data_IF_199089401953
#
_entry.id   IF_199089401953
#
_cell.length_a   1.000
_cell.length_b   1.000
_cell.length_c   1.000
_cell.angle_alpha   90.00
_cell.angle_beta   90.00
_cell.angle_gamma   90.00
#
_symmetry.space_group_name_H-M   'P 1'
#
loop_
_entity.id
_entity.type
_entity.pdbx_description
1 polymer ?
#
# COMPACT_ATOMS: atom_id res chain seq x y z
N UNK A 1 0.43 -26.80 -14.05
CA UNK A 1 1.05 -28.12 -14.79
C UNK A 1 -0.19 -27.38 -16.45
N UNK A 2 -1.20 -27.59 -15.77
CA UNK A 2 -2.18 -27.30 -17.25
C UNK A 2 -1.33 -26.16 -18.09
N UNK A 3 -1.14 -24.61 -17.08
CA UNK A 3 -0.40 -23.68 -18.16
C UNK A 3 1.00 -24.41 -19.01
N UNK A 4 1.72 -25.17 -18.07
CA UNK A 4 2.49 -25.76 -19.05
C UNK A 4 2.17 -26.24 -20.19
N UNK A 5 1.11 -27.55 -20.29
CA UNK A 5 1.18 -28.17 -21.23
C UNK A 5 0.29 -27.39 -21.96
N UNK A 6 -0.22 -26.63 -21.86
CA UNK A 6 -1.35 -25.52 -23.07
C UNK A 6 -0.22 -25.20 -24.07
N UNK A 7 1.02 -24.80 -23.58
CA UNK A 7 1.93 -23.37 -24.14
C UNK A 7 0.97 -22.23 -24.17
N UNK A 8 0.20 -21.85 -23.73
CA UNK A 8 -0.53 -20.69 -23.84
C UNK A 8 -0.12 -19.92 -22.37
N UNK A 9 1.41 -18.97 -22.35
CA UNK A 9 1.80 -18.68 -21.46
C UNK A 9 1.38 -17.21 -21.07
N UNK A 10 0.91 -16.64 -22.24
CA UNK A 10 0.46 -14.79 -21.90
C UNK A 10 -1.19 -14.79 -22.51
N UNK A 11 -2.05 -13.92 -21.62
CA UNK A 11 -2.69 -13.58 -22.16
C UNK A 11 -4.08 -14.37 -22.68
N UNK A 12 -4.08 -15.54 -21.86
CA UNK A 12 -5.17 -16.29 -21.87
C UNK A 12 -6.01 -16.84 -20.90
N UNK A 13 -6.59 -17.69 -20.54
CA UNK A 13 -7.67 -18.05 -19.71
C UNK A 13 -7.26 -17.61 -18.38
N UNK A 14 -5.85 -17.70 -17.89
CA UNK A 14 -5.62 -17.97 -16.62
C UNK A 14 -5.85 -16.55 -15.87
N UNK A 15 -5.19 -15.61 -16.82
CA UNK A 15 -5.28 -14.03 -16.67
C UNK A 15 -6.41 -13.63 -16.62
N UNK A 16 -7.42 -14.08 -17.48
CA UNK A 16 -8.71 -13.59 -17.78
C UNK A 16 -9.66 -13.95 -16.37
N UNK A 17 -9.53 -15.35 -16.11
CA UNK A 17 -10.21 -15.74 -14.68
C UNK A 17 -10.12 -14.83 -13.39
N UNK A 18 -8.78 -14.94 -13.54
CA UNK A 18 -8.17 -14.22 -11.99
C UNK A 18 -8.46 -12.63 -12.00
N UNK A 19 -8.25 -12.07 -12.96
CA UNK A 19 -9.09 -10.71 -13.29
C UNK A 19 -10.45 -10.54 -12.42
N UNK A 20 -11.44 -11.28 -13.08
CA UNK A 20 -12.50 -12.09 -12.66
C UNK A 20 -12.69 -11.40 -11.61
N UNK A 21 -11.93 -12.90 -10.35
CA UNK A 21 -12.07 -13.54 -9.45
C UNK A 21 -11.42 -12.26 -8.31
N UNK A 22 -10.35 -11.10 -8.69
CA UNK A 22 -10.39 -10.65 -7.80
C UNK A 22 -10.88 -9.42 -7.94
N UNK A 23 -11.22 -9.24 -9.26
CA UNK A 23 -12.19 -8.16 -9.26
C UNK A 23 -13.51 -7.79 -7.97
N UNK A 24 -14.33 -9.56 -8.57
CA UNK A 24 -14.96 -9.29 -7.50
C UNK A 24 -15.00 -9.90 -6.24
N UNK A 25 -13.56 -9.94 -5.91
CA UNK A 25 -13.27 -10.32 -4.48
C UNK A 25 -12.98 -8.58 -3.67
N UNK A 26 -12.60 -7.54 -4.66
CA UNK A 26 -12.18 -6.64 -4.30
C UNK A 26 -13.21 -5.67 -4.38
N UNK A 27 -14.51 -6.02 -4.59
CA UNK A 27 -15.81 -5.22 -4.92
C UNK A 27 -15.62 -4.23 -5.90
N UNK A 28 -14.95 -4.22 -7.18
CA UNK A 28 -14.82 -3.45 -7.87
C UNK A 28 -15.19 -4.34 -9.37
N UNK A 29 -15.56 -3.57 -10.71
CA UNK A 29 -15.93 -3.75 -11.57
C UNK A 29 -15.48 -4.64 -12.69
N UNK A 30 -14.29 -3.80 -12.61
CA UNK A 30 -12.64 -4.22 -13.70
C UNK A 30 -11.56 -4.55 -13.22
N UNK A 31 -10.29 -5.19 -13.27
CA UNK A 31 -9.59 -5.52 -13.01
C UNK A 31 -8.24 -5.80 -14.23
N UNK A 32 -7.42 -5.45 -14.25
CA UNK A 32 -6.18 -5.15 -15.34
C UNK A 32 -5.16 -6.09 -14.31
N UNK A 33 -4.43 -7.20 -14.73
CA UNK A 33 -3.84 -7.75 -14.35
C UNK A 33 -2.07 -7.07 -15.07
N UNK A 34 -1.22 -6.82 -14.51
CA UNK A 34 0.28 -6.26 -14.63
C UNK A 34 1.31 -6.90 -13.92
N UNK A 35 2.41 -6.35 -14.21
CA UNK A 35 3.47 -7.37 -13.84
C UNK A 35 4.32 -7.12 -12.25
N UNK A 36 3.76 -5.54 -11.84
CA UNK A 36 4.14 -5.51 -10.60
C UNK A 36 3.03 -4.25 -10.22
N UNK A 37 3.15 -3.98 -8.64
CA UNK A 37 2.23 -2.94 -8.32
C UNK A 37 2.66 -2.12 -8.79
N UNK A 38 4.31 -1.58 -8.74
CA UNK A 38 4.90 -0.26 -9.60
C UNK A 38 4.29 0.07 -10.93
N UNK A 39 4.33 -0.98 -11.70
CA UNK A 39 3.74 -0.74 -13.56
C UNK A 39 2.12 -0.50 -12.77
N UNK A 40 1.04 -1.15 -12.33
CA UNK A 40 0.02 -0.28 -12.02
C UNK A 40 -0.24 1.06 -11.34
N UNK A 41 0.55 1.53 -10.73
CA UNK A 41 0.34 2.73 -10.67
C UNK A 41 0.97 3.78 -11.80
N UNK A 42 2.18 3.28 -12.45
CA UNK A 42 2.77 4.01 -13.45
C UNK A 42 1.52 4.30 -14.70
N UNK A 43 0.89 2.92 -15.01
CA UNK A 43 0.36 2.71 -15.97
C UNK A 43 -1.49 3.75 -15.41
N UNK A 44 -2.04 3.84 -14.69
CA UNK A 44 -3.05 4.25 -14.28
C UNK A 44 -2.56 6.03 -14.58
N UNK A 45 -1.53 6.34 -13.56
CA UNK A 45 -0.51 8.00 -13.67
C UNK A 45 -0.84 8.07 -15.59
N UNK A 46 -0.41 7.28 -16.51
CA UNK A 46 -0.27 7.68 -17.46
C UNK A 46 -1.85 7.63 -18.22
N UNK A 47 -2.19 6.79 -17.86
CA UNK A 47 -3.92 7.02 -18.26
C UNK A 47 -4.31 8.12 -18.04
N UNK A 48 -4.41 8.55 -16.89
CA UNK A 48 -4.72 10.37 -16.32
C UNK A 48 -4.38 10.98 -17.30
N UNK A 49 -3.24 11.03 -18.29
CA UNK A 49 -2.20 12.16 -18.95
C UNK A 49 -1.27 12.41 -17.91
N UNK A 50 -1.23 11.98 -16.96
CA UNK A 50 0.23 12.37 -16.17
C UNK A 50 0.80 12.75 -16.58
N UNK A 51 1.76 13.47 -16.61
CA UNK A 51 3.38 13.73 -17.59
C UNK A 51 4.15 15.26 -16.81
N UNK A 52 5.06 15.50 -17.53
CA UNK A 52 5.94 16.22 -17.43
C UNK A 52 5.11 17.57 -17.27
N UNK A 53 5.68 18.36 -16.42
CA UNK A 53 4.57 19.70 -15.79
C UNK A 53 3.98 19.44 -15.01
N UNK A 54 3.23 18.35 -14.81
CA UNK A 54 2.35 17.88 -13.83
C UNK A 54 2.71 17.69 -12.05
N UNK A 55 1.99 17.67 -11.39
CA UNK A 55 1.83 17.15 -10.06
C UNK A 55 1.52 16.30 -9.74
N UNK A 56 2.05 15.28 -8.79
CA UNK A 56 0.94 14.24 -7.85
C UNK A 56 1.11 14.41 -6.40
N UNK A 57 -0.10 14.30 -5.57
CA UNK A 57 0.12 14.62 -4.38
C UNK A 57 0.65 13.30 -3.86
N UNK A 58 1.76 12.94 -2.95
CA UNK A 58 1.45 11.62 -2.26
C UNK A 58 2.04 11.42 -0.76
N UNK A 59 2.00 10.76 -0.15
CA UNK A 59 3.10 10.64 1.23
C UNK A 59 3.72 10.41 1.43
N UNK A 60 4.73 10.72 2.49
CA UNK A 60 6.32 10.31 2.50
C UNK A 60 6.67 9.08 3.15
N UNK A 61 5.54 8.61 3.95
CA UNK A 61 5.82 7.45 4.90
C UNK A 61 5.14 5.95 3.66
N UNK A 62 5.92 5.80 2.96
CA UNK A 62 5.31 4.76 2.18
C UNK A 62 6.49 3.94 1.61
N UNK A 63 6.08 2.56 0.60
CA UNK A 63 7.53 2.12 -0.27
C UNK A 63 7.81 2.82 -1.26
N UNK A 64 8.53 3.12 -1.49
CA UNK A 64 8.88 4.53 -2.64
C UNK A 64 8.57 4.28 -4.07
N UNK A 65 7.97 2.96 -4.50
CA UNK A 65 7.33 2.86 -5.47
C UNK A 65 6.04 3.73 -5.81
N UNK A 66 5.52 4.36 -5.09
CA UNK A 66 4.19 5.63 -4.76
C UNK A 66 4.97 6.60 -5.40
N UNK A 67 6.08 7.38 -5.10
CA UNK A 67 6.52 8.46 -5.53
C UNK A 67 7.72 7.93 -6.87
N UNK A 68 7.86 7.04 -6.72
CA UNK A 68 8.70 6.73 -8.16
C UNK A 68 8.25 6.23 -9.23
N UNK A 69 6.73 6.01 -9.18
CA UNK A 69 6.03 6.04 -10.23
C UNK A 69 5.36 7.26 -10.84
N UNK A 70 5.34 8.33 -10.29
CA UNK A 70 4.75 9.51 -10.11
C UNK A 70 6.00 10.26 -11.43
N UNK A 71 7.46 10.08 -10.52
CA UNK A 71 8.56 10.21 -11.64
C UNK A 71 9.21 10.07 -12.97
N UNK A 72 8.61 8.63 -12.72
CA UNK A 72 8.61 7.96 -14.09
C UNK A 72 7.85 8.33 -15.27
N UNK A 73 6.45 8.35 -14.96
CA UNK A 73 5.98 9.09 -16.10
C UNK A 73 5.98 10.65 -16.29
N UNK A 74 7.02 11.36 -15.51
CA UNK A 74 7.53 12.71 -16.09
C UNK A 74 6.99 13.70 -15.33
N UNK A 75 5.77 13.62 -14.21
CA UNK A 75 5.49 14.43 -13.54
C UNK A 75 6.50 14.65 -12.18
N UNK A 76 5.80 15.37 -11.32
CA UNK A 76 6.92 15.59 -9.69
C UNK A 76 5.92 15.46 -8.66
N UNK A 77 6.25 15.14 -7.20
CA UNK A 77 6.61 14.85 -6.32
C UNK A 77 5.76 15.90 -5.31
N UNK A 78 4.33 16.05 -4.79
CA UNK A 78 4.44 16.83 -3.90
C UNK A 78 4.17 16.07 -3.00
N UNK A 79 5.28 16.09 -1.80
CA UNK A 79 4.90 15.20 -0.33
C UNK A 79 3.71 16.26 0.71
N UNK A 80 2.92 15.17 0.93
CA UNK A 80 1.87 15.94 2.02
C UNK A 80 2.34 14.69 2.75
N UNK A 81 2.12 15.32 4.13
CA UNK A 81 2.35 14.67 5.41
C UNK A 81 1.28 14.10 5.98
N UNK A 82 1.73 12.54 6.91
CA UNK A 82 0.74 11.40 7.09
C UNK A 82 0.05 12.14 8.61
N UNK A 83 -0.81 11.68 9.02
CA UNK A 83 -2.01 11.78 10.37
C UNK A 83 -1.39 10.59 11.08
N UNK A 84 -2.03 10.61 12.28
CA UNK A 84 -2.07 9.81 13.46
C UNK A 84 -2.62 8.28 12.73
N UNK A 85 -3.28 7.76 11.59
CA UNK A 85 -3.45 6.57 11.16
C UNK A 85 -2.43 6.04 9.98
N UNK A 86 -1.28 7.31 10.24
CA UNK A 86 -0.07 6.75 9.07
C UNK A 86 -0.28 6.90 7.81
N UNK A 87 -1.42 7.37 7.24
CA UNK A 87 -2.01 7.66 6.13
C UNK A 87 -2.26 9.45 5.24
N UNK A 88 -2.12 9.41 4.59
CA UNK A 88 -1.69 10.70 4.18
C UNK A 88 -3.11 11.94 4.56
N UNK A 89 -2.45 12.73 5.49
CA UNK A 89 -3.45 13.58 6.35
C UNK A 89 -4.04 14.72 5.10
N UNK A 90 -5.74 14.43 5.02
CA UNK A 90 -6.34 15.04 4.40
C UNK A 90 -6.50 16.83 4.97
N UNK A 91 -6.09 17.07 6.18
CA UNK A 91 -6.25 18.70 6.20
C UNK A 91 -5.05 19.21 5.39
N UNK A 92 -4.14 18.82 4.84
CA UNK A 92 -2.58 19.41 5.30
C UNK A 92 -2.65 19.11 3.36
N UNK A 93 -3.72 18.54 2.38
CA UNK A 93 -3.94 18.01 0.78
C UNK A 93 -4.34 19.86 -0.04
N UNK A 94 -5.54 20.94 0.38
CA UNK A 94 -5.62 21.61 -0.33
C UNK A 94 -4.34 22.79 -0.25
N UNK A 95 -3.73 23.00 0.96
CA UNK A 95 -2.62 24.03 0.88
C UNK A 95 -1.38 23.18 -0.19
N UNK A 96 -1.46 22.42 -0.47
CA UNK A 96 -0.32 21.66 -1.29
C UNK A 96 -0.91 21.80 -2.83
N UNK A 97 -2.07 21.86 -3.54
CA UNK A 97 -2.49 22.34 -4.20
C UNK A 97 -2.05 23.19 -5.17
N UNK A 98 -1.57 22.62 -6.42
CA UNK A 98 -1.02 24.22 -7.39
C UNK A 98 -1.98 23.91 -8.70
N UNK A 99 -1.52 25.07 -9.67
CA UNK A 99 -2.25 24.98 -11.20
C UNK A 99 -1.71 23.64 -11.88
N UNK A 100 -0.85 22.94 -11.24
CA UNK A 100 0.15 21.75 -11.92
C UNK A 100 -0.49 21.05 -11.49
N UNK A 101 -1.17 20.21 -10.32
CA UNK A 101 -1.79 19.42 -9.34
C UNK A 101 -2.77 18.54 -10.27
N UNK A 102 -2.25 17.16 -10.61
CA UNK A 102 -3.07 16.84 -11.53
C UNK A 102 -3.97 15.09 -10.79
N UNK A 103 -3.33 14.91 -9.74
CA UNK A 103 -3.59 13.65 -9.19
C UNK A 103 -3.08 13.89 -7.40
N UNK A 104 -3.58 12.42 -6.70
CA UNK A 104 -3.69 12.61 -5.06
C UNK A 104 -3.29 11.23 -5.37
N UNK A 105 -2.59 10.26 -4.97
CA UNK A 105 -2.23 9.10 -4.34
C UNK A 105 -1.80 8.77 -2.96
N UNK A 106 -3.10 8.67 -2.36
CA UNK A 106 -3.28 7.87 -1.01
C UNK A 106 -2.99 6.63 -1.05
N UNK A 107 -2.64 6.36 0.32
CA UNK A 107 -1.59 4.57 0.54
C UNK A 107 -2.53 4.19 1.49
N UNK A 108 -2.90 2.95 1.17
CA UNK A 108 -3.89 2.39 1.84
C UNK A 108 -2.40 1.11 3.56
N UNK A 109 -1.90 2.32 4.26
CA UNK A 109 -0.60 2.14 4.91
C UNK A 109 -0.91 1.03 5.46
N UNK A 110 -0.14 -0.31 5.73
CA UNK A 110 -0.09 -1.56 6.57
C UNK A 110 -2.23 -2.03 6.96
N UNK A 111 -2.46 -1.94 5.77
CA UNK A 111 -4.06 -2.21 5.31
C UNK A 111 -5.25 -1.15 6.27
N UNK A 112 -4.48 -0.35 7.02
CA UNK A 112 -5.32 1.09 7.33
C UNK A 112 -6.00 1.48 6.44
N UNK A 113 -6.94 2.08 6.18
CA UNK A 113 -7.48 2.86 4.89
C UNK A 113 -7.80 4.05 5.13
N UNK A 114 -6.93 4.65 4.30
CA UNK A 114 -6.74 6.29 3.99
C UNK A 114 -8.51 6.82 3.86
N UNK A 115 -8.44 8.13 4.63
CA UNK A 115 -9.85 8.79 4.64
C UNK A 115 -10.66 9.05 3.14
N UNK A 116 -11.10 8.25 3.17
CA UNK A 116 -11.07 8.33 1.00
C UNK A 116 -12.35 9.54 0.76
N UNK A 117 -13.56 9.34 2.04
CA UNK A 117 -14.21 10.83 1.73
C UNK A 117 -13.93 11.92 1.91
N UNK A 118 -12.87 12.22 2.84
CA UNK A 118 -12.44 13.03 2.31
C UNK A 118 -11.38 13.88 1.14
N UNK A 119 -10.86 12.68 0.74
CA UNK A 119 -9.92 12.60 -0.09
C UNK A 119 -10.54 13.02 -1.13
N UNK A 120 -11.70 11.89 -1.61
CA UNK A 120 -12.22 12.08 -2.66
C UNK A 120 -13.39 13.83 -2.71
N UNK A 121 -13.77 14.25 -1.59
CA UNK A 121 -14.33 15.54 -1.86
C UNK A 121 -13.15 16.51 -2.45
N UNK A 122 -12.10 16.24 -1.61
CA UNK A 122 -11.20 17.52 -2.17
C UNK A 122 -11.01 17.05 -3.47
N UNK A 123 -10.03 16.26 -4.25
CA UNK A 123 -10.20 15.76 -5.33
C UNK A 123 -11.04 16.23 -6.51
N UNK A 124 -12.59 16.09 -5.68
CA UNK A 124 -13.27 16.82 -6.79
C UNK A 124 -13.68 18.11 -6.61
N UNK A 125 -13.85 19.01 -5.63
CA UNK A 125 -13.74 20.36 -5.59
C UNK A 125 -12.72 21.29 -6.35
N UNK A 126 -11.46 20.21 -6.40
CA UNK A 126 -10.47 20.95 -7.44
C UNK A 126 -9.97 20.24 -8.86
N UNK A 127 -11.34 19.40 -8.86
CA UNK A 127 -10.70 18.53 -10.50
C UNK A 127 -9.76 17.49 -10.61
N UNK A 128 -8.97 16.96 -9.35
CA UNK A 128 -8.12 15.98 -9.47
C UNK A 128 -8.20 14.80 -9.69
N UNK A 129 -8.06 13.55 -9.70
CA UNK A 129 -7.91 12.31 -9.71
C UNK A 129 -7.05 11.74 -8.43
N UNK A 130 -7.88 10.77 -8.01
CA UNK A 130 -7.25 9.58 -6.96
C UNK A 130 -7.23 8.82 -7.64
N UNK A 131 -6.11 8.30 -7.19
CA UNK A 131 -5.57 6.52 -7.46
C UNK A 131 -5.29 6.25 -5.92
N UNK A 132 -5.47 4.82 -6.05
CA UNK A 132 -5.04 4.31 -4.94
C UNK A 132 -3.62 3.16 -4.84
N UNK A 133 -2.86 3.77 -3.67
CA UNK A 133 -1.80 2.59 -3.75
C UNK A 133 -2.44 1.65 -2.43
N UNK A 134 -3.34 0.92 -3.06
CA UNK A 134 -3.89 -0.67 -2.49
C UNK A 134 -2.75 -1.49 -2.29
N UNK A 135 -1.52 -1.40 -2.35
CA UNK A 135 -0.36 -2.78 -2.14
C UNK A 135 -0.36 -3.23 -0.34
N UNK A 136 -0.99 -2.72 -0.03
CA UNK A 136 -0.96 -3.13 1.49
C UNK A 136 -2.41 -3.29 1.99
N UNK A 137 -3.29 -3.56 1.14
CA UNK A 137 -4.81 -3.46 1.83
C UNK A 137 -5.71 -4.54 0.39
N UNK A 138 -5.34 -5.82 0.45
CA UNK A 138 -5.97 -6.93 0.00
C UNK A 138 -7.12 -7.24 0.97
N UNK A 139 -8.82 -6.86 0.38
CA UNK A 139 -9.57 -7.42 1.47
C UNK A 139 -9.74 -6.16 2.30
N UNK A 140 -9.06 -5.44 2.13
CA UNK A 140 -9.56 -4.04 3.44
C UNK A 140 -10.89 -3.98 2.70
N UNK A 141 -11.98 -2.64 3.90
CA UNK A 141 -13.29 -2.59 3.38
C UNK A 141 -13.10 -0.65 4.02
N UNK A 142 -13.47 -0.34 2.95
CA UNK A 142 -14.25 1.32 3.33
C UNK A 142 -15.74 1.44 3.34
N UNK A 143 -16.75 1.51 4.17
CA UNK A 143 -18.13 1.35 4.34
C UNK A 143 -18.68 0.41 3.81
N UNK A 144 -18.08 -0.97 3.92
CA UNK A 144 -18.57 -2.56 3.13
C UNK A 144 -17.47 -2.49 2.10
N UNK A 145 -17.19 -1.32 1.14
CA UNK A 145 -16.33 -1.51 -0.21
C UNK A 145 -15.19 -1.92 -0.32
N UNK A 146 -14.85 -2.53 -0.66
CA UNK A 146 -13.09 -2.98 -1.19
C UNK A 146 -12.68 -2.04 -1.73
N UNK A 147 -11.34 -1.91 -1.09
CA UNK A 147 -10.00 -0.88 -1.68
C UNK A 147 -10.41 -1.13 -3.03
N UNK A 148 -8.94 -0.36 -3.35
CA UNK A 148 -8.69 -0.21 -5.21
C UNK A 148 -9.71 0.16 -6.21
N UNK A 149 -11.22 0.41 -5.88
CA UNK A 149 -12.06 1.43 -6.56
C UNK A 149 -12.64 2.18 -5.55
N UNK A 150 -12.25 2.81 -4.53
CA UNK A 150 -12.65 4.10 -4.05
C UNK A 150 -12.29 5.39 -4.72
N UNK A 151 -11.35 5.52 -5.48
CA UNK A 151 -10.92 6.73 -6.00
C UNK A 151 -11.25 6.04 -8.00
N UNK A 152 -10.36 6.68 -8.48
CA UNK A 152 -10.60 6.26 -9.79
C UNK A 152 -10.14 5.02 -10.20
N UNK A 153 -9.04 4.51 -9.83
CA UNK A 153 -8.82 3.34 -9.35
C UNK A 153 -7.35 2.77 -8.73
N UNK A 154 -7.58 1.79 -8.29
CA UNK A 154 -6.23 0.97 -7.55
C UNK A 154 -4.80 0.28 -8.10
N UNK A 155 -4.17 0.22 -7.54
CA UNK A 155 -2.99 -0.52 -7.50
C UNK A 155 -2.88 -1.47 -6.47
N UNK A 156 -2.76 -3.10 -6.95
CA UNK A 156 -2.27 -4.13 -5.74
C UNK A 156 -1.05 -4.84 -6.49
N UNK A 157 -0.44 -5.23 -5.44
CA UNK A 157 1.38 -5.86 -5.51
C UNK A 157 0.86 -7.29 -4.75
N UNK A 158 1.36 -8.00 -5.78
CA UNK A 158 1.72 -9.41 -5.25
C UNK A 158 3.04 -9.97 -5.26
N UNK A 159 4.02 -9.25 -5.03
CA UNK A 159 5.34 -9.47 -4.54
C UNK A 159 5.40 -10.08 -3.15
N UNK A 160 6.68 -11.30 -3.50
CA UNK A 160 6.83 -12.59 -1.92
C UNK A 160 6.55 -12.27 -0.97
N UNK A 161 6.56 -10.67 -0.82
CA UNK A 161 6.35 -10.21 0.76
C UNK A 161 4.84 -10.19 1.54
N UNK A 162 3.82 -10.05 0.01
CA UNK A 162 2.77 -9.75 0.10
C UNK A 162 1.59 -11.01 0.73
N UNK A 163 0.45 -10.27 1.27
CA UNK A 163 -0.45 -11.61 1.91
C UNK A 163 -1.08 -12.15 0.93
N UNK A 164 -1.27 -12.11 -0.30
CA UNK A 164 -1.30 -12.64 -1.31
C UNK A 164 0.37 -12.58 -2.69
N UNK A 165 0.36 -13.93 -2.81
CA UNK A 165 1.70 -13.27 -3.69
C UNK A 165 1.98 -14.26 -4.95
N UNK A 166 2.76 -14.11 -6.24
CA UNK A 166 3.43 -14.60 -7.23
C UNK A 166 4.99 -14.73 -7.51
N UNK A 167 5.04 -14.41 -6.09
CA UNK A 167 6.79 -13.75 -6.04
C UNK A 167 6.91 -12.23 -6.87
N UNK A 168 6.13 -12.57 -8.14
CA UNK A 168 6.16 -10.74 -8.53
C UNK A 168 4.60 -10.80 -9.57
N UNK A 169 3.77 -9.46 -9.24
CA UNK A 169 2.55 -9.55 -10.16
C UNK A 169 2.10 -7.87 -9.65
N UNK A 170 1.12 -7.65 -9.97
CA UNK A 170 -0.04 -6.72 -10.07
C UNK A 170 -1.05 -6.96 -10.69
N UNK A 171 -1.93 -5.56 -10.21
CA UNK A 171 -3.48 -5.48 -10.45
C UNK A 171 -3.43 -4.00 -10.70
N UNK A 172 -4.53 -3.65 -11.41
CA UNK A 172 -5.01 -2.22 -11.25
C UNK A 172 -7.04 -2.73 -11.52
N UNK A 173 -7.31 -2.30 -10.45
CA UNK A 173 -9.36 -2.33 -10.46
C UNK A 173 -9.58 -0.86 -10.09
N UNK A 174 -10.85 -0.82 -10.70
CA UNK A 174 -11.39 0.45 -11.52
C UNK A 174 -13.17 -0.15 -11.17
N UNK A 175 -13.80 0.89 -11.49
CA UNK A 175 -15.48 1.12 -11.10
C UNK A 175 -15.82 1.53 -12.67
N UNK A 176 -14.51 2.09 -13.67
CA UNK A 176 -14.43 2.73 -15.24
C UNK A 176 -14.26 1.73 -16.33
N UNK A 177 -15.30 1.81 -17.06
CA UNK A 177 -14.61 0.45 -17.76
C UNK A 177 -13.54 1.02 -18.49
N UNK A 178 -14.30 2.30 -19.47
CA UNK A 178 -12.85 3.27 -20.55
C UNK A 178 -11.39 3.18 -19.83
N UNK A 179 -11.52 3.54 -18.48
CA UNK A 179 -10.44 3.92 -17.69
C UNK A 179 -9.38 2.47 -17.42
N UNK A 180 -10.14 1.32 -17.43
CA UNK A 180 -9.80 0.06 -17.17
C UNK A 180 -9.33 -0.33 -18.96
N UNK A 181 -9.87 -0.25 -19.73
CA UNK A 181 -9.54 -0.63 -21.44
C UNK A 181 -8.27 0.02 -21.72
N UNK A 182 -8.09 1.55 -21.41
CA UNK A 182 -6.93 2.45 -21.70
C UNK A 182 -5.68 1.65 -20.73
N UNK A 183 -6.10 1.48 -19.39
CA UNK A 183 -4.58 0.87 -18.69
C UNK A 183 -4.67 -0.56 -19.28
N UNK A 184 -5.73 -1.38 -19.97
CA UNK A 184 -5.15 -2.59 -20.54
C UNK A 184 -4.45 -2.58 -21.54
N UNK A 185 -4.64 -1.24 -22.49
CA UNK A 185 -3.76 -1.06 -23.68
C UNK A 185 -2.64 -0.50 -23.49
N UNK A 186 -2.73 0.34 -22.35
CA UNK A 186 -0.94 0.50 -22.44
C UNK A 186 -0.25 0.02 -21.36
N UNK A 187 -0.64 -1.38 -21.01
CA UNK A 187 0.02 -2.04 -20.16
C UNK A 187 0.24 -3.29 -21.20
N UNK A 188 -0.22 -3.38 -22.40
CA UNK A 188 -0.48 -4.20 -23.93
C UNK A 188 0.43 -3.81 -24.67
N UNK A 189 1.37 -2.80 -24.42
CA UNK A 189 2.18 -2.02 -25.72
C UNK A 189 1.37 -1.22 -26.44
N UNK A 190 -0.09 -0.34 -25.97
CA UNK A 190 -0.66 0.34 -26.62
C UNK A 190 -1.68 -0.12 -27.72
N UNK A 191 -1.94 -1.63 -27.41
CA UNK A 191 -2.77 -2.14 -28.39
C UNK A 191 -4.47 -2.43 -27.70
N UNK A 192 -5.13 -1.44 -28.57
CA UNK A 192 -6.80 -1.24 -27.85
C UNK A 192 -7.46 -2.72 -28.59
N UNK A 193 -8.60 -2.95 -27.33
CA UNK A 193 -9.91 -3.88 -27.62
C UNK A 193 -10.10 -4.08 -28.77
N UNK A 194 -10.19 -4.87 -29.90
CA UNK A 194 -10.85 -4.83 -31.29
C UNK A 194 -10.09 -4.34 -32.31
N UNK A 195 -8.95 -3.34 -32.00
CA UNK A 195 -8.14 -3.27 -33.26
C UNK A 195 -7.32 -3.91 -34.09
N UNK A 196 -6.86 -3.42 -35.20
CA UNK A 196 -5.98 -4.81 -35.98
C UNK A 196 -4.63 -5.89 -35.41
N UNK A 197 -4.59 -6.52 -35.36
CA UNK A 197 -3.14 -6.97 -34.69
C UNK A 197 -2.05 -6.12 -34.44
N UNK A 198 -1.88 -5.45 -35.44
CA UNK A 198 -0.33 -4.66 -35.05
C UNK A 198 -0.71 -2.82 -35.38
N UNK A 199 -1.68 -2.65 -34.66
CA UNK A 199 -2.15 -1.62 -34.29
C UNK A 199 -2.08 -1.19 -33.13
N UNK A 200 -1.79 0.17 -32.78
CA UNK A 200 -0.72 0.17 -31.13
C UNK A 200 -1.54 2.46 -31.12
N UNK A 201 -2.31 1.84 -30.20
CA UNK A 201 -3.21 3.29 -30.41
C UNK A 201 -2.93 4.46 -29.15
N UNK A 202 -2.06 4.33 -28.37
CA UNK A 202 -1.48 4.45 -27.47
C UNK A 202 0.18 4.41 -27.22
N UNK A 203 0.65 5.03 -26.47
CA UNK A 203 2.30 4.94 -25.96
C UNK A 203 1.87 3.79 -24.96
N UNK A 204 2.69 2.66 -25.00
CA UNK A 204 2.59 1.82 -24.16
C UNK A 204 3.84 0.90 -23.71
N UNK A 205 3.64 0.24 -22.53
CA UNK A 205 4.47 -0.81 -22.13
C UNK A 205 4.11 -2.75 -22.45
N UNK A 206 5.32 -3.13 -22.05
CA UNK A 206 5.14 -4.76 -21.73
C UNK A 206 5.17 -5.14 -20.58
N UNK A 207 3.87 -4.70 -19.90
CA UNK A 207 3.66 -4.76 -18.42
C UNK A 207 2.79 -5.68 -18.10
N UNK A 208 2.64 -6.77 -19.03
CA UNK A 208 1.41 -8.15 -18.52
C UNK A 208 2.13 -9.19 -17.80
N UNK A 209 1.12 -9.42 -16.75
CA UNK A 209 1.34 -10.69 -16.07
C UNK A 209 1.32 -11.77 -16.87
N UNK A 210 2.02 -12.64 -16.45
CA UNK A 210 1.92 -14.25 -17.42
C UNK A 210 0.68 -15.10 -16.70
N UNK A 211 0.89 -16.50 -17.00
CA UNK A 211 -0.25 -16.95 -17.03
C UNK A 211 0.03 -18.16 -15.48
N UNK A 212 1.21 -18.18 -15.54
CA UNK A 212 1.85 -19.14 -14.27
C UNK A 212 1.24 -17.94 -13.11
N UNK A 213 1.87 -17.11 -13.05
CA UNK A 213 1.39 -15.93 -11.74
C UNK A 213 0.24 -15.93 -11.48
N UNK A 214 -1.07 -15.68 -12.52
CA UNK A 214 -2.55 -15.62 -12.77
C UNK A 214 -2.90 -16.91 -11.83
N UNK A 215 -2.44 -18.30 -12.16
CA UNK A 215 -2.69 -19.53 -11.71
C UNK A 215 -2.47 -19.85 -9.73
N UNK A 216 -0.98 -18.71 -9.76
CA UNK A 216 -0.67 -19.33 -8.40
C UNK A 216 -1.75 -18.67 -8.12
N UNK A 217 -1.89 -17.00 -8.13
CA UNK A 217 -2.80 -15.89 -7.74
C UNK A 217 -4.49 -16.45 -7.07
N UNK A 218 -4.61 -17.17 -8.25
CA UNK A 218 -6.09 -17.71 -8.24
C UNK A 218 -6.31 -19.02 -7.04
N UNK A 219 -5.01 -20.05 -6.79
CA UNK A 219 -5.19 -20.48 -6.07
C UNK A 219 -5.14 -20.22 -4.69
N UNK A 220 -4.12 -18.98 -4.57
CA UNK A 220 -4.49 -18.51 -3.28
C UNK A 220 -4.92 -17.85 -2.97
N UNK A 221 -6.25 -16.75 -3.69
CA UNK A 221 -7.13 -16.26 -3.91
C UNK A 221 -8.56 -17.22 -2.87
N UNK A 222 -8.45 -18.25 -3.43
CA UNK A 222 -9.28 -19.50 -2.50
C UNK A 222 -9.91 -19.22 -1.43
N UNK A 223 -7.77 -19.01 -0.51
CA UNK A 223 -8.05 -19.17 1.15
C UNK A 223 -7.70 -17.53 1.51
N UNK A 224 -7.39 -16.37 0.63
CA UNK A 224 -7.55 -14.89 1.47
C UNK A 224 -8.74 -14.38 2.22
N UNK A 225 -9.73 -14.69 2.39
CA UNK A 225 -10.81 -14.33 2.88
C UNK A 225 -10.53 -14.96 4.69
N UNK A 226 -10.46 -16.46 4.53
CA UNK A 226 -10.06 -16.90 6.00
C UNK A 226 -8.98 -16.35 6.36
N UNK A 227 -7.84 -16.41 5.72
CA UNK A 227 -6.76 -15.98 6.56
C UNK A 227 -6.92 -14.06 6.77
N UNK A 228 -7.32 -13.15 6.13
CA UNK A 228 -7.78 -12.11 6.60
C UNK A 228 -8.71 -11.84 7.65
N UNK A 229 -9.62 -12.68 7.89
CA UNK A 229 -10.49 -12.70 8.89
C UNK A 229 -9.68 -13.18 10.18
N UNK A 230 -8.52 -14.36 10.11
CA UNK A 230 -8.08 -14.66 11.68
C UNK A 230 -6.77 -13.37 11.52
N UNK A 231 -6.28 -12.81 10.96
CA UNK A 231 -5.23 -11.26 10.86
C UNK A 231 -6.20 -10.28 11.73
N UNK A 232 -7.35 -10.13 11.25
CA UNK A 232 -8.27 -9.39 11.66
C UNK A 232 -8.57 -9.72 13.30
N UNK A 233 -9.26 -10.80 13.47
CA UNK A 233 -9.08 -11.39 14.93
C UNK A 233 -7.99 -11.33 15.40
N UNK A 234 -6.90 -11.71 15.20
CA UNK A 234 -5.65 -11.73 15.46
C UNK A 234 -5.12 -10.24 15.85
N UNK A 235 -5.06 -8.99 15.36
CA UNK A 235 -4.55 -8.19 15.27
C UNK A 235 -5.54 -7.09 16.51
N UNK A 236 -7.32 -7.23 15.89
CA UNK A 236 -7.95 -6.68 17.50
C UNK A 236 -7.52 -7.09 19.16
N UNK A 237 -7.51 -8.73 19.26
CA UNK A 237 -6.84 -8.81 20.05
C UNK A 237 -5.52 -8.30 20.37
N UNK A 238 -4.21 -8.51 19.80
CA UNK A 238 -2.96 -7.35 20.08
C UNK A 238 -3.60 -6.12 20.41
N UNK A 239 -4.12 -5.51 19.52
CA UNK A 239 -4.84 -3.52 19.88
C UNK A 239 -5.38 -3.77 21.33
N UNK A 240 -6.33 -4.70 21.91
CA UNK A 240 -7.03 -4.15 22.76
C UNK A 240 -5.17 -4.54 24.03
N UNK A 241 -4.85 -5.52 24.17
CA UNK A 241 -3.82 -5.73 24.93
C UNK A 241 -2.16 -4.98 25.03
N UNK A 242 -2.19 -4.88 24.01
CA UNK A 242 -0.63 -3.55 23.81
C UNK A 242 -1.11 -2.28 24.14
N UNK A 243 -2.17 -1.88 23.99
CA UNK A 243 -2.65 -0.63 24.14
C UNK A 243 -3.13 -0.47 26.01
N UNK A 244 -3.20 -1.43 26.40
CA UNK A 244 -2.85 -1.34 28.35
C UNK A 244 -1.50 -1.33 28.77
N UNK A 245 -0.49 -1.76 27.76
CA UNK A 245 1.14 -1.28 28.13
C UNK A 245 1.19 0.05 27.62
N UNK A 246 1.72 0.89 28.87
CA UNK A 246 2.01 2.34 28.88
C UNK A 246 3.35 2.43 28.13
N UNK A 247 2.77 3.65 27.14
CA UNK A 247 4.14 3.80 26.52
C UNK A 247 3.31 3.16 24.86
N UNK A 248 2.83 2.11 24.38
CA UNK A 248 2.31 1.59 23.57
C UNK A 248 0.75 2.02 22.95
N UNK A 249 1.02 2.44 21.52
CA UNK A 249 -0.48 2.75 20.84
C UNK A 249 -0.19 1.94 19.58
N UNK A 250 -1.02 1.27 19.35
CA UNK A 250 -1.15 0.60 18.45
C UNK A 250 -2.03 1.31 16.72
N UNK A 251 -1.34 1.15 15.87
CA UNK A 251 -1.59 2.06 14.68
C UNK A 251 -3.50 1.80 14.72
N UNK A 252 -3.70 2.94 15.01
CA UNK A 252 -5.46 3.31 14.69
C UNK A 252 -6.04 2.98 13.33
N UNK A 253 -7.20 2.90 13.26
CA UNK A 253 -8.03 2.38 12.63
C UNK A 253 -9.12 3.53 12.18
N UNK A 254 -10.01 3.52 11.28
CA UNK A 254 -10.90 4.74 11.22
C UNK A 254 -12.36 3.95 11.27
N UNK A 255 -12.61 4.55 12.05
CA UNK A 255 -14.62 3.39 12.38
C UNK A 255 -15.10 3.99 11.10
N UNK A 256 -14.97 3.85 9.67
CA UNK A 256 -15.74 3.83 9.12
C UNK A 256 -14.86 2.19 8.14
N UNK A 257 -13.98 1.87 8.46
CA UNK A 257 -13.17 0.93 7.97
C UNK A 257 -14.05 -0.29 8.47
N UNK A 258 -14.51 -0.75 7.56
CA UNK A 258 -15.62 -2.02 7.76
C UNK A 258 -14.57 -3.36 7.88
N UNK A 259 -13.53 -3.74 7.27
CA UNK A 259 -12.58 -4.49 7.28
C UNK A 259 -11.04 -4.31 7.19
N UNK A 260 -10.46 -4.91 8.19
CA UNK A 260 -8.58 -4.63 8.17
C UNK A 260 -7.98 -5.80 7.77
N UNK A 261 -7.01 -5.47 6.67
CA UNK A 261 -6.59 -6.83 6.14
C UNK A 261 -5.02 -7.33 6.66
N UNK A 262 -4.53 -6.29 7.47
CA UNK A 262 -3.20 -6.43 8.10
C UNK A 262 -2.21 -7.39 7.32
N UNK A 263 -1.74 -6.07 6.52
CA UNK A 263 -0.34 -6.32 5.66
C UNK A 263 1.05 -6.31 6.75
N UNK A 264 0.81 -5.48 7.95
CA UNK A 264 1.69 -5.41 8.83
C UNK A 264 1.20 -5.10 10.01
N UNK A 265 1.62 -5.35 11.24
CA UNK A 265 0.78 -5.34 12.71
C UNK A 265 1.71 -4.07 13.01
N UNK A 266 1.49 -2.25 13.41
CA UNK A 266 2.09 -1.60 13.55
C UNK A 266 1.59 -0.87 14.56
N UNK A 267 2.72 -0.30 15.26
CA UNK A 267 2.26 0.70 16.80
C UNK A 267 3.41 1.62 16.83
N UNK A 268 2.97 2.68 17.60
CA UNK A 268 3.86 3.25 18.46
C UNK A 268 4.37 3.44 19.48
N UNK A 269 5.27 3.73 19.73
CA UNK A 269 6.31 3.96 20.79
C UNK A 269 6.70 5.18 21.29
N UNK A 270 5.93 5.53 22.62
CA UNK A 270 6.34 6.78 23.01
C UNK A 270 7.61 6.29 24.51
N UNK A 271 8.40 6.86 24.12
CA UNK A 271 9.77 6.68 24.59
C UNK A 271 9.79 6.70 26.21
N UNK A 272 9.60 7.94 26.43
CA UNK A 272 9.62 8.29 27.92
C UNK A 272 8.37 7.77 28.94
N UNK A 273 7.16 7.53 28.23
CA UNK A 273 6.17 6.80 28.95
C UNK A 273 6.51 4.66 28.88
N UNK A 274 7.45 4.29 27.94
CA UNK A 274 7.64 3.14 27.95
C UNK A 274 9.24 2.61 28.88
N UNK A 275 9.93 4.06 28.86
CA UNK A 275 11.10 4.00 29.87
C UNK A 275 12.48 3.10 28.88
N UNK A 276 12.21 3.21 27.63
CA UNK A 276 13.49 2.96 26.88
C UNK A 276 13.17 3.32 25.05
N UNK A 277 13.76 3.08 24.37
CA UNK A 277 14.06 3.56 23.27
C UNK A 277 13.26 2.48 22.36
N UNK A 278 12.93 2.93 21.22
CA UNK A 278 12.45 2.05 19.87
C UNK A 278 13.31 1.34 19.42
N UNK A 279 14.52 1.45 19.59
CA UNK A 279 15.46 0.74 19.15
C UNK A 279 15.93 -0.65 20.38
N UNK A 280 15.61 -0.11 21.64
CA UNK A 280 16.38 -1.12 22.64
C UNK A 280 14.84 -2.06 22.50
N UNK A 281 13.49 -1.62 22.16
CA UNK A 281 12.54 -2.52 22.23
C UNK A 281 12.43 -3.53 21.19
N UNK A 282 12.62 -2.70 20.26
CA UNK A 282 13.14 -3.89 18.82
C UNK A 282 14.22 -5.14 18.91
N UNK A 283 15.46 -4.66 19.75
CA UNK A 283 16.45 -5.50 19.89
C UNK A 283 15.94 -6.54 20.84
N UNK A 284 15.53 -6.19 22.17
CA UNK A 284 14.87 -6.99 23.18
C UNK A 284 13.99 -7.39 22.44
N UNK A 285 12.74 -7.48 21.82
CA UNK A 285 11.73 -8.25 21.12
C UNK A 285 12.22 -9.48 20.32
N UNK A 286 13.42 -8.95 19.49
CA UNK A 286 14.47 -10.05 18.59
C UNK A 286 15.24 -10.91 19.27
N UNK A 287 15.47 -10.49 20.08
CA UNK A 287 16.38 -11.49 21.53
C UNK A 287 14.99 -12.43 21.81
N UNK A 288 14.16 -11.97 22.53
CA UNK A 288 12.41 -12.67 22.81
C UNK A 288 12.40 -13.84 21.67
N UNK A 289 12.44 -13.54 20.60
CA UNK A 289 12.49 -14.64 19.32
C UNK A 289 11.32 -13.84 18.41
N UNK A 290 10.36 -12.70 18.67
CA UNK A 290 10.02 -11.48 17.75
C UNK A 290 10.50 -11.31 16.57
N UNK A 291 10.44 -11.52 15.66
CA UNK A 291 10.77 -10.96 14.46
C UNK A 291 10.07 -9.40 13.64
N UNK A 292 10.86 -8.53 14.29
CA UNK A 292 9.81 -6.93 14.36
C UNK A 292 11.47 -6.26 14.04
N UNK A 293 10.44 -4.88 13.71
CA UNK A 293 11.49 -3.59 13.11
C UNK A 293 11.19 -2.47 13.31
N UNK A 294 11.84 -1.11 13.73
CA UNK A 294 11.36 0.06 13.53
C UNK A 294 11.01 0.82 12.35
N UNK A 295 10.32 -0.03 11.24
CA UNK A 295 9.70 0.59 10.10
C UNK A 295 10.58 1.27 9.26
N UNK A 296 10.17 2.47 8.41
CA UNK A 296 11.81 3.01 7.63
C UNK A 296 12.22 3.22 7.89
N UNK A 297 13.37 3.41 7.22
CA UNK A 297 14.48 4.01 8.07
C UNK A 297 14.85 5.56 7.86
N UNK A 298 13.46 6.46 7.12
CA UNK A 298 13.52 7.53 6.64
C UNK A 298 12.52 7.62 5.79
N UNK A 299 11.85 8.46 5.67
CA UNK A 299 10.80 8.98 4.79
C UNK A 299 11.39 9.65 3.38
N UNK A 300 10.51 9.39 2.20
CA UNK A 300 10.90 9.12 1.10
C UNK A 300 11.41 10.91 0.65
N UNK A 301 10.83 11.87 1.17
CA UNK A 301 11.32 13.34 0.66
C UNK A 301 12.55 12.83 1.19
N UNK A 302 13.77 12.73 2.26
CA UNK A 302 14.88 12.69 2.46
C UNK A 302 15.55 11.41 2.13
N UNK A 303 14.97 10.83 0.92
CA UNK A 303 16.05 9.74 0.23
C UNK A 303 16.26 10.25 -0.40
N UNK A 304 17.90 9.52 -0.46
CA UNK A 304 18.64 10.25 -1.88
C UNK A 304 18.30 10.59 -3.10
N UNK A 305 17.60 9.75 -3.69
CA UNK A 305 16.39 9.34 -4.92
C UNK A 305 15.94 11.01 -5.17
N UNK A 306 15.38 11.74 -4.06
CA UNK A 306 14.80 13.07 -3.85
C UNK A 306 15.85 14.27 -3.73
N UNK A 307 16.53 14.01 -2.72
CA UNK A 307 17.57 14.44 -1.92
C UNK A 307 18.78 15.36 -2.99
N UNK A 308 19.08 14.18 -4.02
CA UNK A 308 20.11 14.32 -5.41
C UNK A 308 19.30 14.49 -6.91
N UNK A 309 18.07 14.82 -6.96
CA UNK A 309 17.29 14.73 -8.49
C UNK A 309 17.86 16.54 -8.87
N UNK A 310 18.66 16.11 -10.17
CA UNK A 310 19.12 17.58 -10.76
C UNK A 310 17.56 17.84 -11.50
N UNK A 311 16.87 19.39 -11.29
CA UNK A 311 16.02 19.46 -11.58
C UNK A 311 14.09 19.54 -11.17
N UNK A 312 13.52 20.29 -11.14
CA UNK A 312 12.41 19.66 -10.33
C UNK A 312 12.06 20.39 -9.11
N UNK A 313 11.45 20.09 -7.86
CA UNK A 313 11.41 20.56 -6.31
C UNK A 313 12.72 20.41 -5.72
N UNK A 314 13.16 21.39 -4.63
CA UNK A 314 13.87 21.65 -3.83
C UNK A 314 13.25 20.97 -2.38
N UNK A 315 13.42 19.36 -2.36
CA UNK A 315 12.96 18.10 -1.65
C UNK A 315 13.72 18.46 -0.19
N UNK A 316 14.75 19.67 -0.03
CA UNK A 316 15.43 19.66 0.93
C UNK A 316 14.95 20.75 1.87
N UNK A 317 13.80 21.51 1.30
CA UNK A 317 12.57 22.01 2.26
C UNK A 317 11.27 21.75 2.64
N UNK A 318 11.60 20.35 2.21
CA UNK A 318 10.14 19.71 2.75
C UNK A 318 10.22 18.98 3.85
N UNK A 319 9.31 19.50 5.03
CA UNK A 319 9.32 19.10 6.01
C UNK A 319 7.62 18.12 6.78
N UNK A 320 8.35 17.33 6.91
CA UNK A 320 6.88 15.62 7.06
C UNK A 320 7.05 15.58 8.56
N UNK A 321 6.75 16.37 9.74
CA UNK A 321 7.17 16.27 10.60
C UNK A 321 6.48 14.87 11.24
N UNK A 322 5.37 13.90 11.13
CA UNK A 322 5.19 12.65 11.80
C UNK A 322 5.81 11.93 11.00
N UNK A 323 5.93 11.89 9.13
CA UNK A 323 6.40 10.70 9.60
C UNK A 323 7.91 10.83 9.82
N UNK A 324 8.60 12.06 9.98
CA UNK A 324 10.19 11.62 10.57
C UNK A 324 10.33 11.47 11.82
N UNK A 325 9.33 11.79 12.46
CA UNK A 325 9.20 10.79 14.10
C UNK A 325 9.00 9.50 13.44
N UNK A 326 8.09 9.27 13.06
CA UNK A 326 7.75 7.78 12.36
C UNK A 326 9.21 6.83 12.09
N UNK A 327 9.74 7.30 11.49
CA UNK A 327 11.07 7.05 11.17
C UNK A 327 12.12 6.88 11.82
N UNK A 328 12.72 7.90 12.43
CA UNK A 328 13.68 8.56 13.66
C UNK A 328 13.36 7.62 15.19
N UNK A 329 12.03 7.47 15.62
CA UNK A 329 11.71 7.23 16.83
C UNK A 329 10.93 6.28 17.19
N UNK A 330 9.51 6.45 16.80
CA UNK A 330 8.18 6.17 17.10
C UNK A 330 7.76 5.37 16.85
N UNK A 331 8.26 4.07 15.53
CA UNK A 331 7.07 2.71 15.37
C UNK A 331 7.89 1.55 15.31
N UNK A 332 7.24 0.65 15.53
CA UNK A 332 7.36 -0.46 15.65
C UNK A 332 6.40 -1.25 14.85
N UNK A 333 6.87 -2.31 13.81
CA UNK A 333 6.21 -2.94 13.17
C UNK A 333 6.34 -4.49 12.73
N UNK A 334 5.51 -5.53 12.69
CA UNK A 334 5.94 -6.97 12.68
C UNK A 334 5.06 -7.48 11.19
N UNK A 335 5.24 -8.32 10.81
CA UNK A 335 4.71 -8.56 8.97
C UNK A 335 3.86 -9.87 9.68
N UNK A 336 2.59 -9.46 8.40
CA UNK A 336 1.37 -10.00 8.46
C UNK A 336 1.44 -12.09 8.38
N UNK A 337 2.35 -12.82 8.60
CA UNK A 337 2.18 -14.10 8.99
C UNK A 337 1.89 -14.47 10.01
N UNK A 338 2.94 -13.45 10.95
CA UNK A 338 2.86 -13.93 12.29
C UNK A 338 1.07 -13.48 12.89
N UNK A 339 0.29 -12.56 12.55
CA UNK A 339 -1.13 -12.68 12.49
C UNK A 339 -2.04 -13.74 12.35
N UNK A 340 -1.33 -14.75 11.49
CA UNK A 340 -2.06 -16.52 11.25
C UNK A 340 -1.57 -17.41 12.28
N UNK A 341 -0.57 -17.03 13.51
CA UNK A 341 -0.47 -17.76 14.51
C UNK A 341 -1.82 -18.01 15.12
N UNK A 342 -1.92 -18.49 16.60
CA UNK A 342 -3.06 -18.99 17.27
C UNK A 342 -3.22 -18.19 17.98
N UNK A 343 -3.81 -18.16 19.23
CA UNK A 343 -4.49 -17.57 20.10
C UNK A 343 -3.06 -16.94 21.11
N UNK A 344 -2.72 -18.37 21.52
CA UNK A 344 -1.00 -18.39 21.83
C UNK A 344 -0.40 -17.76 21.65
N UNK A 345 -0.19 -17.61 20.45
CA UNK A 345 1.19 -17.33 19.53
C UNK A 345 0.56 -15.28 19.70
N UNK A 346 -0.31 -14.72 19.61
CA UNK A 346 -0.73 -14.05 20.07
C UNK A 346 -0.47 -13.34 21.30
N UNK A 347 -0.71 -14.00 22.42
CA UNK A 347 -0.36 -14.32 24.24
C UNK A 347 0.78 -13.79 23.98
N UNK A 348 2.11 -14.46 23.14
CA UNK A 348 3.53 -14.61 23.57
C UNK A 348 4.38 -13.29 23.34
N UNK A 349 3.35 -12.57 22.00
CA UNK A 349 3.81 -11.35 21.75
C UNK A 349 3.48 -9.94 22.58
N UNK A 350 2.46 -10.35 23.40
CA UNK A 350 1.66 -9.22 24.33
C UNK A 350 3.01 -9.42 25.33
N UNK A 351 3.36 -10.87 25.90
CA UNK A 351 4.29 -11.51 27.28
C UNK A 351 5.72 -10.88 26.60
N UNK A 352 5.84 -10.58 25.18
CA UNK A 352 6.72 -10.47 25.69
C UNK A 352 7.19 -8.61 25.77
N UNK A 353 6.15 -7.91 24.66
CA UNK A 353 6.05 -6.41 25.17
C UNK A 353 6.20 -6.30 26.61
N UNK A 354 5.26 -7.03 27.50
CA UNK A 354 5.04 -6.99 29.02
C UNK A 354 6.28 -6.54 29.59
N UNK A 355 6.83 -8.22 29.52
CA UNK A 355 8.08 -8.22 30.17
C UNK A 355 9.48 -6.97 29.79
N UNK A 356 9.57 -6.81 28.16
CA UNK A 356 10.35 -5.55 27.65
C UNK A 356 9.90 -4.69 28.99
N UNK A 357 8.86 -4.41 28.95
CA UNK A 357 8.09 -2.74 29.62
C UNK A 357 9.12 -2.85 31.08
N UNK A 358 8.59 -4.18 32.10
CA UNK A 358 9.08 -4.28 33.05
C UNK A 358 10.32 -4.27 33.56
N UNK A 359 11.14 -4.61 32.34
CA UNK A 359 12.50 -3.96 32.57
C UNK A 359 13.71 -3.28 31.58
N UNK A 360 12.35 -2.37 31.12
CA UNK A 360 12.69 -0.76 30.34
C UNK A 360 14.15 -0.23 31.25
N UNK A 361 13.91 0.15 32.58
CA UNK A 361 14.86 0.83 33.29
C UNK A 361 16.44 0.35 33.51
N UNK A 362 16.51 -1.57 33.16
CA UNK A 362 17.69 -1.77 32.81
C UNK A 362 18.12 -2.22 31.32
N UNK A 363 17.45 -1.65 30.24
CA UNK A 363 17.67 -1.86 28.49
C UNK A 363 18.25 0.33 28.65
N UNK A 364 17.47 0.82 29.47
CA UNK A 364 17.97 2.77 29.08
C UNK A 364 19.53 2.22 29.71
N UNK A 365 20.39 1.75 30.73
CA UNK A 365 21.27 1.74 31.18
C UNK A 365 22.58 1.29 30.22
#
# INVERSE_FOLDING_TARGET
>A
MDVLESGKWFLSDRVAQFEKEYAAFQDAKYCVAVNSGTAALEIMLQALGVGHGDEVIVPPYTFVATASAVLRVGAEVTFVDVDETWNLNPDLIEAAITERTKAIIPVHFASAVADMDRINAIAEKHGLAVVEDACHSWGSKWKGKGTGALGKGGAFSFQMSKNMTAGEGGVITTDDEDFGDLCRSISNCGRHKGAAWYEHTEVGTNARMGEFGAAVLSAQLTRLEAQTLLREKNGAFLNEHLSAIEGITPQPGDSRMTRRAYHLYGMKIDPEKFGCSRDQIVDAAKAEGLPCGGGYIRPLHKQPVFLNRKGGPDYTKVSCPVAEDMCDRSVIWFTHPLLLGTQQDMQDIVDIFTKIKEHAGELAE
#
